data_IF_383959790363
#
_entry.id   IF_383959790363
#
_cell.length_a   1.000
_cell.length_b   1.000
_cell.length_c   1.000
_cell.angle_alpha   90.00
_cell.angle_beta   90.00
_cell.angle_gamma   90.00
#
_symmetry.space_group_name_H-M   'P 1'
#
loop_
_entity.id
_entity.type
_entity.pdbx_description
1 polymer ?
#
# COMPACT_ATOMS: atom_id res chain seq x y z
N UNK A 1 9.89 -24.51 -5.88
CA UNK A 1 9.33 -23.26 -5.96
C UNK A 1 7.90 -22.14 -6.24
N UNK A 2 7.29 -21.40 -5.23
CA UNK A 2 6.48 -21.06 -5.92
C UNK A 2 6.71 -20.15 -7.28
N UNK A 3 5.66 -19.54 -8.40
CA UNK A 3 6.32 -18.92 -8.95
C UNK A 3 6.03 -17.22 -8.64
N UNK A 4 7.25 -16.16 -9.44
CA UNK A 4 6.82 -15.08 -8.31
C UNK A 4 5.78 -14.14 -9.29
N UNK A 5 4.81 -13.68 -8.22
CA UNK A 5 3.22 -13.08 -8.89
C UNK A 5 3.83 -12.09 -10.11
N UNK A 6 2.50 -11.54 -10.68
CA UNK A 6 2.57 -9.93 -11.73
C UNK A 6 1.68 -9.72 -10.71
N UNK A 7 1.91 -8.33 -10.47
CA UNK A 7 0.94 -6.92 -9.97
C UNK A 7 0.43 -6.51 -10.55
N UNK A 8 -0.93 -6.95 -10.67
CA UNK A 8 -1.67 -5.71 -11.64
C UNK A 8 -2.61 -4.58 -11.15
N UNK A 9 -2.37 -4.40 -10.12
CA UNK A 9 -2.69 -3.42 -9.46
C UNK A 9 -2.17 -2.84 -8.44
N UNK A 10 -1.88 -1.60 -7.94
CA UNK A 10 -1.61 -1.51 -7.00
C UNK A 10 -1.80 0.29 -6.01
N UNK A 11 -2.64 0.95 -4.90
CA UNK A 11 -3.41 1.71 -5.26
C UNK A 11 -3.23 2.26 -3.70
N UNK A 12 -3.00 3.53 -3.58
CA UNK A 12 -3.06 4.24 -2.02
C UNK A 12 -4.65 4.66 -2.29
N UNK A 13 -5.14 4.64 -0.49
CA UNK A 13 -6.37 5.29 -0.29
C UNK A 13 -6.77 5.80 1.07
N UNK A 14 -7.38 6.15 1.49
CA UNK A 14 -8.08 6.36 2.74
C UNK A 14 -8.12 5.32 3.41
N UNK A 15 -9.03 4.35 3.00
CA UNK A 15 -9.42 2.94 3.16
C UNK A 15 -9.87 2.63 2.68
N UNK A 16 -9.56 0.95 2.55
CA UNK A 16 -10.11 0.21 1.45
C UNK A 16 -11.41 -0.83 2.43
N UNK A 17 -12.18 -0.92 1.75
CA UNK A 17 -13.27 -1.08 2.66
C UNK A 17 -13.86 -2.65 1.78
N UNK A 18 -14.08 -3.80 2.51
CA UNK A 18 -14.60 -5.21 1.69
C UNK A 18 -15.81 -5.22 2.46
N UNK A 19 -16.79 -6.07 1.07
CA UNK A 19 -18.33 -6.19 1.15
C UNK A 19 -18.20 -7.91 1.58
N UNK A 20 -18.87 -8.25 2.98
CA UNK A 20 -18.52 -9.54 3.39
C UNK A 20 -19.59 -10.26 2.25
N UNK A 21 -20.41 -10.12 2.16
CA UNK A 21 -21.36 -11.01 1.05
C UNK A 21 -20.71 -11.25 -0.39
N UNK A 22 -20.05 -10.27 -0.68
CA UNK A 22 -19.16 -10.58 -2.25
C UNK A 22 -17.84 -10.50 -2.75
N UNK A 23 -17.33 -10.46 -1.46
CA UNK A 23 -15.97 -9.87 -1.77
C UNK A 23 -15.42 -9.14 -1.90
N UNK A 24 -16.08 -8.12 -2.63
CA UNK A 24 -15.88 -7.00 -3.37
C UNK A 24 -14.91 -5.88 -2.79
N UNK A 25 -14.00 -5.35 -3.22
CA UNK A 25 -13.09 -4.27 -2.26
C UNK A 25 -13.84 -2.87 -3.03
N UNK A 26 -13.96 -2.13 -2.26
CA UNK A 26 -14.52 -0.45 -2.32
C UNK A 26 -13.13 0.40 -1.97
N UNK A 27 -12.41 1.33 -2.63
CA UNK A 27 -11.48 1.97 -2.45
C UNK A 27 -11.94 3.65 -2.24
N UNK A 28 -11.87 4.12 -1.51
CA UNK A 28 -12.04 5.53 -0.36
C UNK A 28 -11.07 6.33 -0.47
N UNK A 29 -11.20 7.04 -1.46
CA UNK A 29 -10.50 8.39 -0.97
C UNK A 29 -8.84 7.84 -1.73
N UNK A 30 -8.84 7.74 -2.77
CA UNK A 30 -7.64 7.47 -3.76
C UNK A 30 -7.00 8.95 -3.68
N UNK A 31 -5.70 8.71 -3.61
CA UNK A 31 -4.94 10.12 -3.59
C UNK A 31 -3.51 9.93 -4.00
N UNK A 32 -3.28 11.11 -4.18
CA UNK A 32 -1.57 11.78 -4.66
C UNK A 32 -0.97 12.31 -4.25
N UNK A 33 -1.52 12.93 -2.97
CA UNK A 33 -1.06 14.03 -2.58
C UNK A 33 -1.46 14.13 -0.78
N UNK A 34 -0.74 13.93 0.10
CA UNK A 34 -1.30 14.58 1.36
C UNK A 34 -0.90 15.93 1.79
N UNK A 35 -1.45 16.60 2.14
CA UNK A 35 -1.90 17.91 2.84
C UNK A 35 -1.23 18.37 4.02
N UNK A 36 -0.36 18.57 4.37
CA UNK A 36 -0.63 19.00 5.80
C UNK A 36 0.18 20.50 6.32
N UNK A 37 -0.17 21.38 7.39
CA UNK A 37 0.54 22.25 8.00
C UNK A 37 1.41 22.25 8.60
N UNK A 38 1.51 21.14 9.11
CA UNK A 38 2.41 20.61 10.40
C UNK A 38 2.91 19.81 10.25
N UNK A 39 4.33 19.38 10.59
CA UNK A 39 5.41 18.50 10.45
C UNK A 39 6.23 18.05 12.34
N UNK A 40 6.34 17.22 12.60
CA UNK A 40 5.82 15.60 12.01
C UNK A 40 4.41 15.51 11.23
N UNK A 41 3.75 14.84 10.57
CA UNK A 41 2.48 14.67 10.30
C UNK A 41 1.94 13.62 10.99
N UNK A 42 1.14 13.25 11.14
CA UNK A 42 0.28 12.13 11.90
C UNK A 42 -0.79 11.99 11.04
N UNK A 43 -0.67 10.87 9.67
CA UNK A 43 -1.58 10.43 8.87
C UNK A 43 -2.33 9.65 9.63
N UNK A 44 -3.93 10.02 10.22
CA UNK A 44 -4.79 8.56 10.62
C UNK A 44 -5.14 7.66 9.69
N UNK A 45 -5.23 6.61 9.61
CA UNK A 45 -5.59 5.38 8.46
C UNK A 45 -5.28 5.85 7.13
N UNK A 46 -4.95 4.84 6.69
CA UNK A 46 -4.25 4.84 5.18
C UNK A 46 -4.70 3.63 4.63
N UNK A 47 -4.95 2.98 3.42
CA UNK A 47 -5.55 2.27 2.80
C UNK A 47 -4.57 1.70 1.20
N UNK A 48 -3.90 0.75 1.35
CA UNK A 48 -3.32 0.16 0.45
C UNK A 48 -4.26 -1.12 -0.04
N UNK A 49 -4.86 -0.88 -1.34
CA UNK A 49 -4.87 -1.94 -2.30
C UNK A 49 -3.84 -2.83 -3.46
N UNK A 50 -3.74 -4.19 -3.33
CA UNK A 50 -3.04 -4.68 -4.50
C UNK A 50 -3.59 -5.88 -4.95
N UNK A 51 -3.14 -6.22 -6.26
CA UNK A 51 -4.17 -7.36 -7.12
C UNK A 51 -2.86 -8.02 -7.73
N UNK A 52 -3.25 -9.47 -7.87
CA UNK A 52 -1.99 -10.69 -7.55
C UNK A 52 -2.52 -11.04 -9.20
N UNK A 53 -1.36 -11.81 -9.49
CA UNK A 53 -2.20 -12.61 -11.09
C UNK A 53 -0.67 -13.69 -10.99
N UNK A 54 -1.22 -14.58 -11.88
CA UNK A 54 0.45 -15.61 -12.24
C UNK A 54 0.73 -15.92 -10.56
N UNK A 55 -0.05 -16.15 -10.00
CA UNK A 55 0.54 -16.63 -8.66
C UNK A 55 0.15 -18.45 -8.08
N UNK A 56 0.43 -19.28 -7.72
CA UNK A 56 0.67 -20.25 -7.09
C UNK A 56 1.65 -21.09 -6.09
N UNK A 57 0.95 -21.14 -4.96
CA UNK A 57 1.43 -21.32 -3.68
C UNK A 57 1.69 -20.32 -2.29
N UNK A 58 2.56 -20.82 -1.64
CA UNK A 58 2.43 -19.90 -0.31
C UNK A 58 3.15 -18.64 -0.78
N UNK A 59 2.92 -17.80 -0.08
CA UNK A 59 4.36 -16.41 -0.18
C UNK A 59 4.17 -15.51 0.87
N UNK A 60 5.15 -14.83 1.50
CA UNK A 60 5.21 -13.76 2.55
C UNK A 60 5.10 -12.15 1.93
N UNK A 61 4.00 -11.87 1.67
CA UNK A 61 4.29 -10.59 1.32
C UNK A 61 4.68 -9.42 2.64
N UNK A 62 5.18 -8.59 1.41
CA UNK A 62 5.96 -7.38 2.55
C UNK A 62 5.34 -6.24 1.76
N UNK A 63 4.80 -5.61 2.73
CA UNK A 63 4.55 -3.85 2.33
C UNK A 63 5.42 -2.73 3.05
N UNK A 64 6.30 -2.35 2.05
CA UNK A 64 6.95 -1.54 2.80
C UNK A 64 6.83 0.49 2.34
N UNK A 65 6.56 1.20 3.51
CA UNK A 65 6.62 2.60 2.94
C UNK A 65 7.86 3.47 3.02
N UNK A 66 8.44 3.65 2.94
CA UNK A 66 9.96 4.34 2.50
C UNK A 66 9.50 5.93 1.80
N UNK A 67 10.72 6.81 2.33
CA UNK A 67 11.27 7.59 1.57
C UNK A 67 11.72 7.73 0.33
N UNK A 68 11.11 8.43 -0.89
CA UNK A 68 11.88 7.46 -2.24
C UNK A 68 13.06 8.08 -2.27
N UNK A 69 13.55 9.56 -1.68
CA UNK A 69 14.73 9.93 -1.36
C UNK A 69 16.11 9.27 -0.89
N UNK A 70 15.64 9.29 0.46
CA UNK A 70 16.39 8.32 1.82
C UNK A 70 16.29 7.29 1.91
N UNK A 71 15.81 6.65 1.04
CA UNK A 71 14.90 5.16 1.70
C UNK A 71 14.65 4.84 3.22
N UNK A 72 14.49 5.89 4.22
CA UNK A 72 14.18 5.35 5.21
C UNK A 72 12.79 5.03 5.28
N UNK A 73 12.64 4.37 6.04
CA UNK A 73 11.77 2.82 5.84
C UNK A 73 10.64 3.66 7.15
N UNK A 74 9.68 3.89 7.55
CA UNK A 74 8.63 4.83 7.97
C UNK A 74 7.78 3.62 8.40
N UNK A 75 7.33 2.36 7.82
CA UNK A 75 6.31 1.65 8.48
C UNK A 75 6.55 0.50 7.74
N UNK A 76 6.30 -1.08 8.01
CA UNK A 76 6.26 -2.36 7.23
C UNK A 76 5.05 -2.93 7.59
N UNK A 77 4.70 -3.63 6.86
CA UNK A 77 3.30 -5.05 7.20
C UNK A 77 3.80 -6.08 6.39
N UNK A 78 3.39 -7.24 6.90
CA UNK A 78 3.52 -8.34 6.39
C UNK A 78 2.53 -9.52 6.42
N UNK A 79 2.02 -10.12 5.86
CA UNK A 79 1.25 -11.28 5.88
C UNK A 79 1.36 -12.40 5.10
N UNK A 80 0.68 -13.77 5.60
CA UNK A 80 0.98 -14.96 4.72
C UNK A 80 -0.13 -14.93 3.82
N UNK A 81 0.34 -15.56 2.96
CA UNK A 81 -1.31 -15.78 1.88
C UNK A 81 -0.71 -17.26 1.11
N UNK A 82 -1.91 -18.04 0.78
CA UNK A 82 -1.38 -19.20 0.45
C UNK A 82 -2.33 -19.02 -1.17
N UNK A 83 -2.29 -18.94 -2.48
CA UNK A 83 -3.12 -18.81 -3.53
C UNK A 83 -2.77 -20.23 -4.45
N UNK A 84 -4.10 -20.72 -4.63
CA UNK A 84 -3.84 -22.55 -4.80
C UNK A 84 -4.05 -22.42 -6.36
N UNK A 85 -4.44 -21.31 -7.43
CA UNK A 85 -4.68 -21.36 -8.86
C UNK A 85 -4.00 -20.67 -9.27
N UNK A 86 -3.32 -20.92 -10.92
CA UNK A 86 -2.36 -19.87 -11.19
C UNK A 86 -3.04 -19.00 -12.16
N UNK A 87 -4.40 -19.31 -12.68
CA UNK A 87 -5.43 -18.86 -13.03
C UNK A 87 -6.00 -17.51 -12.54
N UNK A 88 -6.36 -17.65 -11.35
CA UNK A 88 -6.97 -17.04 -10.49
C UNK A 88 -6.55 -15.32 -10.00
N UNK A 89 -7.50 -14.71 -10.22
CA UNK A 89 -7.04 -13.21 -9.58
C UNK A 89 -7.32 -12.84 -8.28
N UNK A 90 -6.23 -12.55 -7.50
CA UNK A 90 -6.44 -12.09 -5.89
C UNK A 90 -6.15 -11.09 -5.93
N UNK A 91 -7.12 -9.99 -5.14
CA UNK A 91 -7.14 -9.12 -4.35
C UNK A 91 -7.05 -8.87 -2.82
N UNK A 92 -6.29 -7.82 -2.41
CA UNK A 92 -6.04 -7.65 -0.76
C UNK A 92 -6.26 -6.23 -0.91
N UNK A 93 -6.91 -5.64 0.45
CA UNK A 93 -6.77 -4.35 1.25
C UNK A 93 -5.83 -4.46 2.28
N UNK A 94 -5.16 -3.75 2.66
CA UNK A 94 -4.72 -3.52 3.91
C UNK A 94 -5.11 -2.04 4.02
N UNK A 95 -5.37 -1.93 5.39
CA UNK A 95 -5.33 -0.39 6.49
C UNK A 95 -4.89 -0.50 7.61
N UNK A 96 -3.77 0.72 7.38
CA UNK A 96 -2.69 0.91 8.54
C UNK A 96 -3.34 2.15 9.13
N UNK A 97 -3.27 2.13 10.42
CA UNK A 97 -3.90 2.85 11.93
C UNK A 97 -3.14 4.42 11.65
N UNK A 98 -1.91 4.22 11.28
CA UNK A 98 -1.34 5.56 11.86
C UNK A 98 -0.13 5.77 10.91
N UNK A 99 0.38 6.63 10.19
CA UNK A 99 1.65 6.70 10.02
C UNK A 99 2.25 8.17 10.21
N UNK A 100 3.25 8.29 10.53
CA UNK A 100 3.94 9.72 10.96
C UNK A 100 5.12 10.15 9.69
N UNK A 101 4.92 10.93 9.32
CA UNK A 101 5.69 11.34 8.45
C UNK A 101 6.10 12.71 8.79
N UNK A 102 7.49 12.44 8.87
CA UNK A 102 8.78 13.83 9.76
C UNK A 102 8.87 14.73 9.27
N UNK A 103 9.05 15.03 7.51
CA UNK A 103 9.10 16.25 6.92
C UNK A 103 8.06 15.91 5.51
N UNK A 104 7.98 16.76 4.77
CA UNK A 104 6.78 16.70 3.20
C UNK A 104 8.46 15.91 2.47
N UNK A 105 7.81 15.54 1.59
CA UNK A 105 8.81 14.75 0.52
C UNK A 105 8.22 13.48 -0.57
N UNK A 106 8.27 12.80 -1.24
CA UNK A 106 8.06 11.98 -2.00
C UNK A 106 8.23 10.18 -0.93
N UNK A 107 7.31 9.56 -1.45
CA UNK A 107 6.75 8.51 -0.54
C UNK A 107 6.81 7.14 -1.54
N UNK A 108 6.93 6.22 -1.45
CA UNK A 108 6.25 4.78 -1.94
C UNK A 108 6.42 3.52 -1.17
N UNK A 109 5.25 3.31 -1.82
CA UNK A 109 4.68 1.68 -1.00
C UNK A 109 5.33 0.88 -1.96
N UNK A 110 6.37 0.06 -1.40
CA UNK A 110 6.89 -1.10 -2.06
C UNK A 110 5.91 -2.08 -1.60
N UNK A 111 6.31 -3.27 -2.92
CA UNK A 111 5.57 -4.44 -2.53
C UNK A 111 6.50 -5.81 -3.05
N UNK A 112 6.36 -6.27 -2.31
CA UNK A 112 7.49 -7.54 -2.15
C UNK A 112 6.60 -9.27 -1.53
N UNK A 113 7.15 -10.40 -3.03
CA UNK A 113 6.71 -11.58 -2.04
C UNK A 113 7.99 -12.26 -2.17
N UNK A 114 7.89 -13.02 -1.19
CA UNK A 114 9.29 -14.01 -0.68
C UNK A 114 10.36 -13.69 -1.35
N UNK A 115 9.99 -11.72 -0.93
CA UNK A 115 11.62 -11.10 -0.90
C UNK A 115 12.01 -10.74 -2.15
N UNK A 116 10.93 -11.21 -3.44
CA UNK A 116 11.25 -10.60 -4.47
C UNK A 116 10.40 -8.92 -5.00
N UNK A 117 10.79 -8.14 -5.54
CA UNK A 117 10.08 -6.87 -5.69
C UNK A 117 9.09 -6.91 -6.75
N UNK A 118 7.89 -6.57 -6.43
CA UNK A 118 6.82 -7.05 -7.15
C UNK A 118 6.59 -5.32 -8.13
N UNK A 119 6.25 -4.39 -6.86
CA UNK A 119 6.40 -3.33 -7.52
C UNK A 119 6.09 -1.86 -7.06
N UNK A 120 5.85 -0.72 -7.01
CA UNK A 120 5.62 0.39 -6.32
C UNK A 120 4.96 1.32 -6.75
N UNK A 121 4.32 1.91 -5.44
CA UNK A 121 3.22 3.51 -5.66
C UNK A 121 3.69 4.27 -4.84
N UNK A 122 4.08 5.48 -5.80
CA UNK A 122 4.68 6.68 -5.09
C UNK A 122 3.25 7.59 -4.78
N UNK A 123 3.33 8.40 -3.87
CA UNK A 123 2.71 9.35 -3.46
C UNK A 123 3.59 10.30 -3.06
N UNK A 124 2.99 11.96 -2.65
CA UNK A 124 3.69 12.74 -1.87
C UNK A 124 3.21 13.49 -0.85
N UNK A 125 3.89 13.86 0.28
CA UNK A 125 3.55 14.60 1.47
C UNK A 125 4.00 15.95 1.35
N UNK A 126 3.15 17.22 1.11
CA UNK A 126 3.19 18.38 1.15
C UNK A 126 2.78 19.29 2.06
N UNK A 127 3.40 20.44 2.08
CA UNK A 127 3.39 21.61 3.19
C UNK A 127 2.08 22.46 2.50
N UNK A 128 0.51 22.27 3.65
CA UNK A 128 0.24 23.32 2.95
C UNK A 128 0.01 24.58 3.84
N UNK A 129 0.37 25.89 2.71
CA UNK A 129 -0.05 27.42 4.19
C UNK A 129 -1.05 27.51 3.97
N UNK A 130 -2.10 26.78 2.95
CA UNK A 130 -3.68 27.39 3.43
C UNK A 130 -4.40 26.03 4.34
N UNK A 131 -5.22 26.56 5.75
CA UNK A 131 -5.53 25.51 6.05
C UNK A 131 -6.38 24.69 5.12
N UNK A 132 -6.82 23.46 5.21
CA UNK A 132 -7.75 22.59 4.29
C UNK A 132 -9.03 22.64 5.20
N UNK A 133 -10.35 22.76 4.29
CA UNK A 133 -11.67 22.70 4.83
C UNK A 133 -11.76 21.72 4.89
#
# INVERSE_FOLDING_TARGET
MPPKPSLSALLVCDTVIEDKATNKKSIIGAFTNIWSQNFPCAHHHMGVYFCLTNADGAYEIRLRLTNSDSEQLLTEVGLSIKISDILSINDFGINIPLVVFPKPGRFEFQLFANKEFLGRKEFRVSESQVKPE
#
